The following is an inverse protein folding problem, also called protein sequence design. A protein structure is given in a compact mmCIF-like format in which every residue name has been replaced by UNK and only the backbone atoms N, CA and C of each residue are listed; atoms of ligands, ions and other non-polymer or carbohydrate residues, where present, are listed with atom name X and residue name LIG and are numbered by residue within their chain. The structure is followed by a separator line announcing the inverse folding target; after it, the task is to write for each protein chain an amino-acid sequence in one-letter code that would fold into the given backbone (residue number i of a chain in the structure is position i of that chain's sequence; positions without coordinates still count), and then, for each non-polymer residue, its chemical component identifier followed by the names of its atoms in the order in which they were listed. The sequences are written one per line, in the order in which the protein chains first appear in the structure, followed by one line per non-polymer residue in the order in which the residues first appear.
data_IF_794880137622
#
_entry.id   IF_794880137622
#
_cell.length_a   1.000
_cell.length_b   1.000
_cell.length_c   1.000
_cell.angle_alpha   90.00
_cell.angle_beta   90.00
_cell.angle_gamma   90.00
#
_symmetry.space_group_name_H-M   'P 1'
#
loop_
_entity.id
_entity.type
_entity.pdbx_description
1 polymer ?
#
# COMPACT_ATOMS: atom_id res chain seq x y z
N UNK A 1 -15.12 32.30 64.09
CA UNK A 1 -14.11 31.86 63.23
C UNK A 1 -14.21 30.30 63.45
N UNK A 2 -15.45 29.37 63.99
CA UNK A 2 -14.74 27.99 63.87
C UNK A 2 -15.19 27.18 62.72
N UNK A 3 -16.34 27.91 62.49
CA UNK A 3 -17.19 27.40 61.71
C UNK A 3 -16.86 27.05 60.06
N UNK A 4 -15.65 28.22 60.22
CA UNK A 4 -14.65 28.19 58.78
C UNK A 4 -13.89 27.38 58.48
N UNK A 5 -13.09 26.78 60.12
CA UNK A 5 -11.91 25.92 60.10
C UNK A 5 -12.78 24.75 60.25
N UNK A 6 -13.54 24.59 60.76
CA UNK A 6 -14.20 22.78 60.84
C UNK A 6 -14.52 22.61 59.14
N UNK A 7 -15.34 23.87 58.35
CA UNK A 7 -15.37 23.36 57.11
C UNK A 7 -14.04 22.76 56.06
N UNK A 8 -12.75 24.15 56.82
CA UNK A 8 -11.53 23.80 55.89
C UNK A 8 -10.97 22.30 56.13
N UNK A 9 -11.10 21.89 57.72
CA UNK A 9 -10.53 20.48 58.05
C UNK A 9 -11.52 19.68 57.34
N UNK A 10 -12.66 19.38 57.50
CA UNK A 10 -13.57 18.31 56.67
C UNK A 10 -13.30 18.75 55.23
N UNK A 11 -12.99 19.48 54.68
CA UNK A 11 -12.83 19.58 53.13
C UNK A 11 -10.92 18.97 53.18
N UNK A 12 -10.19 19.12 53.62
CA UNK A 12 -8.78 18.18 53.62
C UNK A 12 -9.14 16.94 53.81
N UNK A 13 -10.06 16.81 54.88
CA UNK A 13 -10.35 15.30 55.29
C UNK A 13 -10.71 14.62 54.35
N UNK A 14 -11.71 15.50 53.58
CA UNK A 14 -12.44 14.26 52.73
C UNK A 14 -11.70 14.57 51.22
N UNK A 15 -10.72 15.77 50.87
CA UNK A 15 -9.64 15.48 50.43
C UNK A 15 -8.61 14.78 50.16
N UNK A 16 -8.28 14.09 51.45
CA UNK A 16 -7.18 12.88 51.62
C UNK A 16 -7.72 11.67 51.64
N UNK A 17 -9.23 11.47 51.91
CA UNK A 17 -10.09 10.04 51.64
C UNK A 17 -10.40 9.27 50.57
N UNK A 18 -10.95 10.72 49.32
CA UNK A 18 -11.14 10.60 47.66
C UNK A 18 -9.42 10.69 46.88
N UNK A 19 -8.37 10.72 47.54
CA UNK A 19 -7.47 10.37 46.71
C UNK A 19 -7.37 9.15 46.10
N UNK A 20 -7.71 8.17 45.07
CA UNK A 20 -7.71 6.83 44.79
C UNK A 20 -6.18 6.69 45.06
N UNK A 21 -5.75 6.06 46.51
CA UNK A 21 -4.38 5.38 46.61
C UNK A 21 -4.89 4.21 45.50
N UNK A 22 -3.91 4.58 44.25
CA UNK A 22 -3.27 3.30 43.64
C UNK A 22 -2.14 3.07 43.76
N UNK A 23 -2.82 1.66 44.35
CA UNK A 23 -1.58 0.50 44.95
C UNK A 23 -1.37 -0.04 43.62
N UNK A 24 0.01 0.57 43.45
CA UNK A 24 0.99 -0.27 42.60
C UNK A 24 0.91 -1.56 42.51
N UNK A 25 0.50 -2.39 41.36
CA UNK A 25 0.24 -3.54 41.93
C UNK A 25 1.09 -4.46 41.23
N UNK A 26 1.74 -5.99 41.10
CA UNK A 26 2.67 -6.35 39.87
C UNK A 26 1.66 -6.40 39.21
N UNK A 27 1.93 -6.35 37.98
CA UNK A 27 0.95 -6.91 36.68
C UNK A 27 2.46 -7.53 35.62
N UNK A 28 2.20 -8.13 34.63
CA UNK A 28 2.92 -8.57 33.28
C UNK A 28 1.58 -8.53 32.78
N UNK A 29 1.92 -7.65 31.16
CA UNK A 29 1.40 -8.21 29.69
C UNK A 29 1.90 -8.47 29.04
N UNK A 30 1.51 -10.12 28.69
CA UNK A 30 2.19 -10.61 27.57
C UNK A 30 1.04 -10.76 26.60
N UNK A 31 1.51 -11.00 25.12
CA UNK A 31 0.73 -11.55 24.14
C UNK A 31 0.43 -12.97 24.48
N UNK A 32 -1.00 -13.31 24.10
CA UNK A 32 -1.47 -14.36 24.38
C UNK A 32 -1.46 -15.60 23.62
N UNK A 33 -0.91 -15.39 22.21
CA UNK A 33 -0.69 -16.19 21.52
C UNK A 33 0.17 -15.49 20.37
N UNK A 34 0.65 -16.46 19.60
CA UNK A 34 1.40 -16.08 18.68
C UNK A 34 1.93 -17.54 17.51
N UNK A 35 1.86 -17.20 16.50
CA UNK A 35 2.33 -18.48 15.06
C UNK A 35 3.58 -18.09 15.19
N UNK A 36 4.38 -19.11 15.06
CA UNK A 36 6.00 -19.16 15.00
C UNK A 36 5.95 -20.48 13.99
N UNK A 37 6.40 -19.58 12.69
CA UNK A 37 7.02 -20.77 11.57
C UNK A 37 8.46 -21.08 12.02
N UNK A 38 8.28 -22.51 12.19
CA UNK A 38 9.58 -23.61 12.43
C UNK A 38 10.73 -23.07 11.52
N UNK A 39 11.96 -23.39 12.65
CA UNK A 39 13.00 -22.81 11.78
C UNK A 39 14.03 -21.30 11.59
N UNK A 40 12.15 -20.54 12.18
CA UNK A 40 12.83 -18.64 11.74
C UNK A 40 12.86 -18.80 13.86
N UNK A 41 12.49 -17.27 14.33
CA UNK A 41 12.52 -17.06 15.58
C UNK A 41 11.19 -16.31 15.68
N UNK A 42 11.06 -15.94 16.88
CA UNK A 42 9.82 -15.37 17.40
C UNK A 42 10.06 -14.02 18.50
N UNK A 43 9.92 -12.91 18.36
CA UNK A 43 9.82 -12.10 19.18
C UNK A 43 8.53 -12.02 20.55
N UNK A 44 8.33 -12.20 21.54
CA UNK A 44 7.14 -12.40 22.43
C UNK A 44 7.30 -11.07 22.98
N UNK A 45 6.60 -10.45 22.88
CA UNK A 45 6.15 -8.91 23.67
C UNK A 45 6.27 -8.75 24.90
N UNK A 46 6.62 -8.58 25.73
CA UNK A 46 6.25 -8.45 27.59
C UNK A 46 6.76 -7.29 27.96
N UNK A 47 5.76 -6.59 28.69
CA UNK A 47 6.06 -5.54 30.13
C UNK A 47 5.38 -5.87 30.98
N UNK A 48 5.96 -5.20 31.56
CA UNK A 48 5.53 -5.62 33.51
C UNK A 48 5.86 -4.20 34.48
N UNK A 49 5.19 -4.38 35.65
CA UNK A 49 4.55 -2.90 36.36
C UNK A 49 5.62 -3.90 37.85
N UNK A 50 5.93 -2.87 38.44
CA UNK A 50 6.58 -3.06 39.90
C UNK A 50 5.78 -1.81 41.05
N UNK A 51 5.43 -2.41 42.37
CA UNK A 51 4.56 -1.57 43.20
C UNK A 51 4.89 -0.23 43.96
N UNK A 52 6.76 -0.70 43.93
CA UNK A 52 7.41 0.17 44.32
C UNK A 52 8.12 1.10 43.16
N UNK A 53 6.99 1.27 42.20
CA UNK A 53 7.93 2.53 40.52
C UNK A 53 9.62 1.70 39.94
N UNK A 54 9.96 2.79 39.32
CA UNK A 54 11.32 1.70 38.75
C UNK A 54 12.48 1.20 39.50
N UNK A 55 12.85 0.20 39.44
CA UNK A 55 13.92 -0.25 39.99
C UNK A 55 14.85 -0.03 39.14
N UNK A 56 16.81 -0.70 39.72
CA UNK A 56 17.48 -0.75 38.98
C UNK A 56 17.85 -2.17 38.43
N UNK A 57 17.68 -2.44 36.86
CA UNK A 57 17.97 -3.92 36.47
C UNK A 57 18.73 -4.65 37.32
N UNK A 58 19.58 -3.88 37.76
CA UNK A 58 21.05 -5.05 38.89
C UNK A 58 19.95 -5.50 39.93
N UNK A 59 19.06 -5.08 40.15
CA UNK A 59 17.95 -5.59 41.21
C UNK A 59 16.43 -6.70 40.99
N UNK A 60 17.06 -7.09 39.55
CA UNK A 60 16.04 -7.57 38.71
C UNK A 60 16.59 -8.72 37.92
N UNK A 61 15.70 -9.99 38.16
CA UNK A 61 16.06 -11.25 37.65
C UNK A 61 14.91 -11.43 36.45
N UNK A 62 15.15 -11.80 35.51
CA UNK A 62 13.91 -12.11 34.65
C UNK A 62 14.12 -13.92 34.45
N UNK A 63 13.05 -14.36 34.47
CA UNK A 63 13.50 -15.50 34.13
C UNK A 63 11.54 -15.96 33.35
N UNK A 64 12.20 -16.99 32.22
CA UNK A 64 11.03 -17.42 31.40
C UNK A 64 10.90 -18.92 31.86
N UNK A 65 9.85 -19.77 31.87
CA UNK A 65 9.58 -21.03 31.95
C UNK A 65 8.39 -21.37 31.36
N UNK A 66 8.50 -22.94 32.02
CA UNK A 66 6.70 -23.27 31.02
C UNK A 66 6.10 -23.44 32.26
N UNK A 67 4.44 -22.98 31.56
CA UNK A 67 3.51 -23.01 32.84
C UNK A 67 3.09 -24.72 33.60
N UNK A 68 3.45 -25.63 33.05
CA UNK A 68 3.28 -26.84 33.81
C UNK A 68 4.28 -27.25 34.69
N UNK A 69 5.26 -26.35 34.38
CA UNK A 69 6.84 -26.81 35.52
C UNK A 69 7.67 -25.61 35.69
N UNK A 70 7.15 -25.00 36.20
CA UNK A 70 8.09 -23.72 37.47
C UNK A 70 9.26 -23.54 37.12
N UNK A 71 10.19 -25.10 37.37
CA UNK A 71 11.74 -25.14 37.19
C UNK A 71 12.15 -25.27 35.82
N UNK A 72 11.10 -25.82 34.98
CA UNK A 72 12.07 -25.90 33.14
C UNK A 72 11.83 -24.10 32.78
N UNK A 73 13.31 -23.71 33.05
CA UNK A 73 13.20 -22.27 32.61
C UNK A 73 13.70 -22.81 31.15
N UNK A 74 13.06 -22.13 30.18
CA UNK A 74 13.19 -20.67 28.80
C UNK A 74 14.55 -20.51 28.73
N UNK A 75 14.19 -19.53 29.82
CA UNK A 75 15.51 -18.70 29.62
C UNK A 75 15.80 -18.19 31.31
N UNK A 76 16.94 -18.08 31.59
CA UNK A 76 17.70 -17.58 32.77
C UNK A 76 18.61 -17.04 32.25
N UNK A 77 19.30 -15.34 33.18
CA UNK A 77 20.42 -15.16 33.46
C UNK A 77 21.55 -16.50 33.63
N UNK A 78 21.78 -17.43 34.23
CA UNK A 78 22.20 -18.40 34.75
C UNK A 78 21.95 -19.66 33.44
N UNK A 79 22.68 -19.86 32.92
CA UNK A 79 22.89 -21.14 31.54
C UNK A 79 22.62 -22.26 31.70
N UNK A 80 23.13 -22.65 33.06
CA UNK A 80 22.89 -23.95 33.85
C UNK A 80 21.65 -24.01 34.43
N UNK A 81 20.71 -23.08 34.54
CA UNK A 81 19.09 -23.15 34.66
C UNK A 81 18.34 -23.03 33.74
N UNK A 82 18.69 -23.20 32.42
CA UNK A 82 18.47 -23.40 31.06
C UNK A 82 17.92 -24.68 30.71
N UNK A 83 16.34 -24.77 30.23
CA UNK A 83 16.75 -26.39 29.55
C UNK A 83 17.62 -26.56 28.55
N UNK A 84 17.83 -27.92 28.40
CA UNK A 84 18.76 -27.99 27.28
C UNK A 84 18.04 -27.57 26.03
N UNK A 85 17.13 -28.19 25.93
CA UNK A 85 16.35 -27.64 24.00
C UNK A 85 16.28 -26.03 24.38
N UNK A 86 16.66 -25.09 24.68
CA UNK A 86 16.56 -23.61 24.70
C UNK A 86 18.00 -23.33 25.21
N UNK A 87 18.66 -24.01 25.18
CA UNK A 87 20.14 -23.27 26.12
C UNK A 87 20.81 -22.81 24.43
N UNK A 88 21.21 -21.29 24.55
CA UNK A 88 21.77 -21.07 23.28
C UNK A 88 20.87 -19.95 22.27
N UNK A 89 19.69 -20.47 22.40
CA UNK A 89 18.07 -20.47 21.69
C UNK A 89 17.10 -18.85 22.08
N UNK A 90 17.71 -18.50 23.38
CA UNK A 90 16.68 -17.73 24.36
C UNK A 90 17.49 -16.46 24.21
N UNK A 91 17.19 -15.15 24.48
CA UNK A 91 17.36 -13.88 24.91
C UNK A 91 17.04 -12.96 25.19
N UNK A 92 16.80 -11.96 26.21
CA UNK A 92 16.33 -11.26 27.04
C UNK A 92 16.46 -9.65 25.77
N UNK A 93 15.12 -9.30 25.41
CA UNK A 93 15.72 -8.42 24.20
C UNK A 93 15.27 -6.92 25.25
N UNK A 94 14.52 -6.88 26.03
CA UNK A 94 13.62 -5.83 27.04
C UNK A 94 14.59 -5.98 28.31
N UNK A 95 14.84 -4.02 28.36
CA UNK A 95 15.30 -3.85 29.28
C UNK A 95 14.92 -3.85 30.97
N UNK A 96 14.75 -4.74 31.67
CA UNK A 96 13.78 -4.81 33.08
C UNK A 96 14.35 -3.70 33.50
N UNK A 97 14.86 -2.54 33.73
CA UNK A 97 14.65 -1.44 34.55
C UNK A 97 13.88 -0.56 33.60
N UNK A 98 13.05 -0.42 32.66
CA UNK A 98 12.03 0.25 31.54
C UNK A 98 10.81 -0.89 32.13
N UNK A 99 11.26 -1.69 33.13
CA UNK A 99 9.35 -2.54 32.84
C UNK A 99 9.16 -3.29 31.45
N UNK A 100 10.74 -3.81 30.99
CA UNK A 100 10.35 -4.53 29.57
C UNK A 100 11.10 -5.93 29.97
N UNK A 101 10.09 -6.85 29.79
CA UNK A 101 10.61 -8.18 29.59
C UNK A 101 10.56 -9.32 28.32
N UNK A 102 10.40 -8.50 27.30
CA UNK A 102 10.43 -9.12 25.78
C UNK A 102 11.70 -10.05 25.88
N UNK A 103 11.08 -11.14 25.27
CA UNK A 103 11.93 -12.38 24.70
C UNK A 103 12.10 -12.69 23.44
N UNK A 104 13.29 -12.95 22.84
CA UNK A 104 13.80 -13.73 21.80
C UNK A 104 13.99 -15.09 21.69
N UNK A 105 13.15 -16.28 20.97
CA UNK A 105 13.18 -17.33 20.85
C UNK A 105 13.89 -17.58 18.98
N UNK A 106 14.91 -18.18 19.03
CA UNK A 106 15.21 -18.36 17.95
C UNK A 106 15.52 -19.87 17.20
N UNK A 107 15.80 -20.20 15.85
CA UNK A 107 15.56 -21.58 15.40
C UNK A 107 14.58 -22.65 16.33
N UNK A 108 13.55 -21.90 15.96
CA UNK A 108 11.94 -22.41 16.60
C UNK A 108 11.86 -23.80 16.33
N UNK A 109 11.61 -25.16 16.74
CA UNK A 109 11.52 -26.77 16.93
C UNK A 109 9.88 -26.68 17.49
N UNK A 110 9.60 -27.95 16.37
CA UNK A 110 8.04 -28.33 16.06
C UNK A 110 7.65 -28.69 17.61
N UNK A 111 8.73 -28.66 18.81
CA UNK A 111 8.56 -28.90 20.12
C UNK A 111 8.30 -27.92 21.05
N UNK A 112 8.97 -26.75 20.89
CA UNK A 112 8.41 -25.62 21.40
C UNK A 112 7.58 -24.92 22.05
N UNK A 113 6.59 -25.74 21.61
CA UNK A 113 5.05 -25.09 21.97
C UNK A 113 5.11 -24.78 23.49
N UNK A 114 4.37 -23.44 23.66
CA UNK A 114 4.15 -23.14 25.18
C UNK A 114 3.23 -24.01 26.00
N UNK A 115 2.32 -23.35 26.95
CA UNK A 115 2.69 -21.96 27.24
C UNK A 115 3.92 -21.30 27.95
N UNK A 116 4.48 -20.26 27.64
CA UNK A 116 5.52 -19.47 28.46
C UNK A 116 5.20 -18.41 29.35
N UNK A 117 5.45 -18.52 30.49
CA UNK A 117 5.25 -17.40 31.58
C UNK A 117 6.32 -16.60 32.32
N UNK A 118 6.09 -15.66 32.29
CA UNK A 118 7.34 -14.35 33.06
C UNK A 118 7.40 -14.29 34.14
N UNK A 119 8.39 -14.59 35.15
CA UNK A 119 8.78 -14.86 36.38
C UNK A 119 9.65 -13.13 36.39
N UNK A 120 9.60 -12.48 37.74
CA UNK A 120 10.48 -11.41 38.02
C UNK A 120 11.06 -12.31 39.32
N UNK A 121 12.55 -12.07 39.79
CA UNK A 121 12.85 -12.16 41.35
C UNK A 121 13.70 -10.54 41.52
N UNK A 122 13.63 -10.27 42.74
CA UNK A 122 14.00 -9.38 43.24
C UNK A 122 15.50 -9.85 43.95
N UNK A 123 16.63 -8.82 43.45
CA UNK A 123 18.05 -9.44 44.14
C UNK A 123 18.73 -8.62 44.47
N UNK A 124 19.56 -8.88 45.57
CA UNK A 124 20.66 -7.76 45.87
C UNK A 124 21.85 -7.29 45.43
N UNK A 125 21.95 -8.33 44.86
CA UNK A 125 22.72 -8.47 43.69
C UNK A 125 22.41 -9.20 42.80
N UNK A 126 23.31 -9.41 41.12
CA UNK A 126 22.69 -9.99 40.39
C UNK A 126 23.41 -11.74 40.97
N UNK A 127 24.54 -12.18 41.65
CA UNK A 127 24.70 -13.08 42.01
C UNK A 127 24.21 -13.80 43.19
N UNK A 128 23.09 -12.74 43.85
CA UNK A 128 22.91 -13.34 44.96
C UNK A 128 21.53 -14.06 44.60
N UNK A 129 21.14 -14.95 46.45
CA UNK A 129 19.84 -15.67 46.28
C UNK A 129 18.46 -14.73 45.73
N UNK A 130 17.49 -15.12 44.68
CA UNK A 130 16.48 -14.06 45.14
C UNK A 130 15.72 -13.89 47.04
N UNK A 131 15.19 -12.42 46.71
CA UNK A 131 14.86 -12.17 47.77
C UNK A 131 13.08 -13.21 47.79
N UNK A 132 12.43 -13.07 49.01
CA UNK A 132 10.86 -13.44 49.48
C UNK A 132 10.12 -12.48 48.03
N UNK A 133 10.61 -11.70 47.82
CA UNK A 133 9.63 -10.98 46.66
C UNK A 133 10.31 -11.52 45.32
N UNK A 134 8.99 -12.26 44.52
CA UNK A 134 9.23 -13.23 43.82
C UNK A 134 7.85 -13.25 43.19
N UNK A 135 7.40 -13.29 41.86
CA UNK A 135 6.18 -13.03 41.19
C UNK A 135 6.18 -13.78 39.86
N UNK A 136 5.32 -15.03 39.60
CA UNK A 136 5.03 -15.72 38.76
C UNK A 136 4.00 -15.46 38.04
N UNK A 137 3.65 -14.44 36.84
CA UNK A 137 2.58 -14.42 35.84
C UNK A 137 1.82 -15.60 35.04
N UNK A 138 1.64 -16.19 35.95
CA UNK A 138 0.97 -17.67 35.19
C UNK A 138 -0.70 -17.69 34.54
N UNK A 139 -0.83 -16.14 34.68
CA UNK A 139 -1.92 -15.99 34.03
C UNK A 139 -1.87 -15.33 32.95
N UNK A 140 -0.97 -15.04 32.38
CA UNK A 140 -0.34 -14.08 31.63
C UNK A 140 0.69 -14.87 30.77
N UNK A 141 0.36 -15.81 30.29
CA UNK A 141 1.89 -16.57 29.35
C UNK A 141 1.03 -16.59 27.69
N UNK A 142 2.50 -16.77 26.84
CA UNK A 142 2.42 -16.84 25.55
C UNK A 142 1.91 -18.24 25.33
N UNK A 143 1.20 -18.79 24.21
CA UNK A 143 1.10 -20.30 23.77
C UNK A 143 1.49 -19.58 22.42
N UNK A 144 2.87 -20.24 22.19
CA UNK A 144 3.07 -20.26 20.80
C UNK A 144 2.70 -21.55 20.07
N UNK A 145 2.08 -21.34 18.64
CA UNK A 145 1.10 -22.08 17.53
C UNK A 145 2.36 -22.52 16.86
N UNK A 146 3.10 -23.89 16.51
CA UNK A 146 4.01 -24.15 15.79
C UNK A 146 3.19 -24.03 14.11
N UNK A 147 3.73 -23.78 12.71
CA UNK A 147 3.34 -23.84 11.70
C UNK A 147 4.71 -24.37 10.91
N UNK A 148 4.54 -25.05 9.70
CA UNK A 148 5.85 -25.52 8.76
C UNK A 148 5.47 -24.70 7.25
N UNK A 149 3.61 -24.50 7.29
CA UNK A 149 3.30 -23.78 6.45
C UNK A 149 3.87 -22.92 5.31
N UNK A 150 4.39 -23.34 4.22
CA UNK A 150 4.60 -22.31 3.24
C UNK A 150 4.13 -20.47 3.22
N UNK A 151 4.97 -19.81 4.19
CA UNK A 151 4.57 -18.32 4.27
C UNK A 151 4.77 -17.70 3.25
N UNK A 152 4.08 -17.41 2.14
CA UNK A 152 3.99 -16.95 1.13
C UNK A 152 3.76 -15.47 0.36
N UNK A 153 4.60 -15.14 0.32
CA UNK A 153 4.07 -13.31 0.15
C UNK A 153 3.41 -13.16 -0.47
N UNK A 154 2.87 -11.86 -0.42
CA UNK A 154 1.85 -11.47 -1.05
C UNK A 154 1.74 -10.27 -2.13
N UNK A 155 1.37 -9.88 -2.87
CA UNK A 155 1.55 -9.08 -4.25
C UNK A 155 0.68 -8.02 -4.35
N UNK A 156 1.05 -7.31 -4.13
CA UNK A 156 0.38 -6.09 -4.01
C UNK A 156 0.42 -4.89 -5.47
N UNK A 157 -0.25 -4.80 -6.26
CA UNK A 157 -0.41 -3.47 -7.16
C UNK A 157 -1.47 -2.65 -7.48
N UNK A 158 -1.52 -1.14 -7.30
CA UNK A 158 -2.39 -0.33 -7.20
C UNK A 158 -3.09 -0.02 -8.43
N UNK A 159 -1.85 -0.25 -9.82
CA UNK A 159 -2.54 0.53 -10.88
C UNK A 159 -1.45 -1.08 -12.04
N UNK A 160 -2.63 -0.63 -13.24
CA UNK A 160 -1.70 -1.83 -14.39
C UNK A 160 -0.80 -1.23 -14.90
N UNK A 161 0.88 -1.87 -15.05
CA UNK A 161 1.73 -1.30 -15.58
C UNK A 161 1.03 -0.56 -17.65
N UNK A 162 1.90 0.43 -17.60
CA UNK A 162 1.50 1.02 -18.72
C UNK A 162 2.75 1.56 -19.20
N UNK A 163 3.01 1.23 -20.84
CA UNK A 163 4.22 1.22 -21.49
C UNK A 163 4.52 2.93 -21.31
N UNK A 164 6.29 2.71 -20.68
CA UNK A 164 6.82 4.18 -20.50
C UNK A 164 6.23 5.35 -19.18
N UNK A 165 5.71 5.00 -18.08
CA UNK A 165 4.68 5.46 -17.71
C UNK A 165 5.70 4.33 -16.48
N UNK A 166 5.86 5.34 -15.23
CA UNK A 166 6.42 4.56 -14.12
C UNK A 166 5.01 3.41 -13.06
N UNK A 167 5.68 2.24 -13.00
CA UNK A 167 4.68 1.26 -12.02
C UNK A 167 5.30 0.71 -10.87
N UNK A 168 4.67 0.69 -9.68
CA UNK A 168 5.27 -0.01 -8.47
C UNK A 168 4.10 -0.66 -8.17
N UNK A 169 4.37 -2.01 -7.86
CA UNK A 169 4.78 -3.32 -7.17
C UNK A 169 5.12 -3.37 -5.51
N UNK A 170 4.29 -3.94 -4.64
CA UNK A 170 4.66 -3.98 -3.53
C UNK A 170 4.37 -5.70 -3.38
N UNK A 171 5.73 -6.43 -2.76
CA UNK A 171 6.01 -7.74 -1.85
C UNK A 171 5.78 -7.44 -0.70
N UNK A 172 5.15 -8.04 -0.34
CA UNK A 172 4.68 -8.12 1.34
C UNK A 172 4.82 -9.86 1.99
N UNK A 173 5.11 -9.85 2.94
CA UNK A 173 5.52 -11.03 4.11
C UNK A 173 5.08 -10.63 5.78
N UNK A 174 4.41 -11.49 5.92
CA UNK A 174 4.16 -11.42 7.93
C UNK A 174 4.55 -12.39 8.45
N UNK A 175 5.89 -11.83 9.44
CA UNK A 175 6.66 -12.86 10.44
C UNK A 175 6.53 -12.11 11.37
N UNK A 176 7.21 -13.22 12.61
CA UNK A 176 7.42 -12.88 14.45
C UNK A 176 8.79 -12.62 14.53
N UNK A 177 9.74 -12.62 13.79
CA UNK A 177 11.21 -12.66 13.37
C UNK A 177 11.65 -10.97 13.20
N UNK A 178 11.51 -9.84 14.03
CA UNK A 178 12.07 -9.00 13.35
C UNK A 178 13.37 -8.65 13.67
N UNK A 179 14.42 -9.36 14.24
CA UNK A 179 15.92 -9.28 14.37
C UNK A 179 16.59 -10.06 13.45
N UNK A 180 15.98 -11.09 12.78
CA UNK A 180 16.09 -11.77 11.52
C UNK A 180 15.06 -12.27 10.67
N UNK A 181 14.88 -10.42 10.40
CA UNK A 181 13.90 -10.52 9.06
C UNK A 181 13.73 -11.47 7.84
N UNK A 182 12.98 -11.92 7.32
CA UNK A 182 12.39 -12.54 5.95
C UNK A 182 13.42 -11.58 4.69
N UNK A 183 14.13 -11.96 3.86
CA UNK A 183 14.95 -11.29 2.42
C UNK A 183 13.58 -11.28 1.66
N UNK A 184 13.43 -10.31 1.59
CA UNK A 184 12.39 -10.49 -0.53
C UNK A 184 13.63 -10.11 -1.19
N UNK A 185 13.16 -10.53 -2.41
CA UNK A 185 14.12 -10.43 -3.42
C UNK A 185 13.25 -10.41 -4.66
N UNK A 186 13.32 -9.83 -5.73
CA UNK A 186 12.66 -9.99 -6.92
C UNK A 186 13.14 -10.80 -8.24
N UNK A 187 12.68 -11.12 -8.81
CA UNK A 187 12.97 -11.85 -10.09
C UNK A 187 13.67 -11.36 -11.47
N UNK A 188 13.37 -9.84 -11.08
CA UNK A 188 14.18 -8.44 -11.84
C UNK A 188 13.87 -7.37 -10.59
N UNK A 189 14.81 -5.86 -11.23
CA UNK A 189 14.72 -5.06 -11.22
C UNK A 189 16.67 -4.83 -10.47
N UNK A 190 16.86 -3.34 -10.36
CA UNK A 190 18.28 -3.17 -9.27
C UNK A 190 18.19 -2.61 -8.65
N UNK A 191 19.03 -2.39 -7.77
CA UNK A 191 19.34 -2.39 -6.27
C UNK A 191 18.63 -0.54 -6.20
N UNK A 192 18.81 -0.10 -7.20
CA UNK A 192 18.54 1.78 -6.90
C UNK A 192 16.51 1.38 -7.40
N UNK A 193 15.93 0.53 -7.68
CA UNK A 193 14.80 0.11 -8.29
C UNK A 193 13.55 -0.41 -6.96
N UNK A 194 14.22 -0.78 -5.85
CA UNK A 194 14.19 -1.55 -4.94
C UNK A 194 14.05 -0.97 -3.60
N UNK A 195 13.10 -1.06 -2.85
CA UNK A 195 12.81 -0.43 -1.39
C UNK A 195 12.18 -1.50 -0.56
N UNK A 196 12.99 -1.48 0.77
CA UNK A 196 12.90 -2.12 1.52
C UNK A 196 12.46 -1.72 2.75
N UNK A 197 11.02 -2.04 3.28
CA UNK A 197 10.88 -1.21 5.03
C UNK A 197 10.13 -2.92 5.50
N UNK A 198 10.66 -2.59 6.92
CA UNK A 198 9.87 -3.52 7.73
C UNK A 198 8.44 -2.56 9.13
N UNK A 199 7.71 -2.84 8.81
CA UNK A 199 6.71 -2.41 9.95
C UNK A 199 5.91 -3.24 11.10
N UNK A 200 6.45 -2.70 12.11
CA UNK A 200 5.70 -3.54 13.15
C UNK A 200 4.00 -3.35 13.13
N UNK A 201 3.27 -4.58 13.09
CA UNK A 201 1.79 -4.85 13.76
C UNK A 201 1.26 -4.97 14.63
N UNK A 202 1.84 -4.74 15.51
CA UNK A 202 2.03 -5.20 17.00
C UNK A 202 1.56 -6.50 17.49
N UNK A 203 1.56 -6.73 18.97
CA UNK A 203 1.13 -8.18 19.37
C UNK A 203 2.74 -9.33 19.19
N UNK A 204 3.85 -8.72 18.62
CA UNK A 204 4.94 -9.82 18.15
C UNK A 204 4.55 -10.05 16.57
N UNK A 205 3.65 -9.34 16.16
CA UNK A 205 3.75 -9.78 14.30
C UNK A 205 4.17 -8.24 13.35
N UNK A 206 5.21 -8.51 12.40
CA UNK A 206 5.68 -7.65 11.96
C UNK A 206 5.69 -8.06 10.39
N UNK A 207 5.70 -7.20 9.46
CA UNK A 207 5.25 -7.23 7.77
C UNK A 207 6.90 -6.83 8.05
N UNK A 208 7.33 -7.14 6.45
CA UNK A 208 8.26 -6.94 5.74
C UNK A 208 7.67 -6.55 4.12
N UNK A 209 8.47 -5.42 3.86
CA UNK A 209 7.85 -5.13 2.15
C UNK A 209 8.92 -4.60 1.49
N UNK A 210 9.03 -4.88 0.54
CA UNK A 210 9.92 -4.87 -0.75
C UNK A 210 8.98 -4.09 -1.45
N UNK A 211 9.65 -2.79 -2.08
CA UNK A 211 9.07 -2.28 -3.33
C UNK A 211 9.60 -1.84 -4.31
N UNK A 212 8.95 -2.78 -5.83
CA UNK A 212 9.92 -2.64 -6.82
C UNK A 212 8.95 -1.64 -7.43
N UNK A 213 9.68 -0.12 -7.77
CA UNK A 213 9.40 1.14 -8.99
C UNK A 213 10.11 0.78 -10.26
N UNK A 214 9.76 0.51 -11.51
CA UNK A 214 10.46 0.88 -12.77
C UNK A 214 9.71 1.20 -13.49
N UNK A 215 10.06 1.38 -14.45
CA UNK A 215 9.34 1.46 -16.03
C UNK A 215 8.94 0.47 -17.08
N UNK A 216 7.73 -0.08 -17.70
CA UNK A 216 7.62 -1.04 -18.14
C UNK A 216 8.05 -0.87 -19.83
N UNK A 217 8.67 -1.65 -20.01
CA UNK A 217 8.52 -1.72 -21.82
C UNK A 217 7.88 -2.54 -22.52
N UNK A 218 7.52 -2.73 -23.92
CA UNK A 218 7.23 -3.79 -24.76
C UNK A 218 7.20 -5.03 -24.26
N UNK A 219 8.66 -5.24 -23.97
CA UNK A 219 9.10 -6.36 -24.04
C UNK A 219 8.97 -7.49 -22.73
N UNK A 220 8.21 -6.91 -21.97
CA UNK A 220 7.82 -6.64 -20.33
C UNK A 220 6.35 -7.47 -20.28
N UNK A 221 5.79 -7.17 -21.49
CA UNK A 221 4.15 -7.94 -21.89
C UNK A 221 4.07 -9.35 -21.50
N UNK A 222 3.56 -10.02 -21.25
CA UNK A 222 3.00 -11.29 -20.95
C UNK A 222 4.60 -12.14 -19.59
N UNK A 223 5.00 -11.05 -19.45
CA UNK A 223 6.26 -11.69 -18.74
C UNK A 223 5.90 -12.18 -16.87
N UNK A 224 6.88 -12.88 -16.58
CA UNK A 224 6.34 -13.42 -15.12
C UNK A 224 7.43 -12.49 -14.06
N UNK A 225 6.58 -11.73 -13.48
CA UNK A 225 7.56 -10.73 -12.25
C UNK A 225 7.26 -12.09 -10.89
N UNK A 226 8.33 -12.52 -10.65
CA UNK A 226 8.40 -13.34 -9.03
C UNK A 226 8.77 -12.98 -7.97
N UNK A 227 8.30 -12.69 -6.68
CA UNK A 227 9.27 -11.90 -5.12
C UNK A 227 9.24 -13.49 -4.23
N UNK A 228 10.10 -13.64 -4.35
CA UNK A 228 11.02 -14.94 -3.49
C UNK A 228 11.12 -14.25 -1.60
N UNK A 229 10.56 -15.18 -0.79
CA UNK A 229 10.80 -14.78 0.54
C UNK A 229 11.95 -15.59 1.00
N UNK A 230 13.20 -14.94 1.64
CA UNK A 230 14.03 -16.50 2.14
C UNK A 230 13.47 -15.91 4.19
N UNK A 231 13.32 -16.99 4.47
CA UNK A 231 13.70 -17.00 5.77
C UNK A 231 14.47 -17.27 6.77
N UNK A 232 15.05 -16.77 7.50
CA UNK A 232 15.74 -17.69 8.73
C UNK A 232 15.60 -19.21 8.70
N UNK A 233 16.73 -19.94 9.03
CA UNK A 233 16.28 -21.57 8.75
C UNK A 233 16.77 -21.99 7.22
N UNK A 234 16.78 -21.33 6.23
CA UNK A 234 16.85 -21.42 4.70
C UNK A 234 15.48 -22.01 4.14
N UNK A 235 14.56 -21.39 4.76
CA UNK A 235 12.82 -21.94 3.95
C UNK A 235 12.83 -20.72 2.87
N UNK A 236 12.37 -21.04 1.68
CA UNK A 236 12.07 -20.25 0.83
C UNK A 236 10.68 -20.52 0.12
N UNK A 237 10.25 -18.89 -0.02
CA UNK A 237 8.38 -18.96 -0.50
C UNK A 237 8.35 -18.17 -1.16
N UNK A 238 7.95 -18.29 -2.62
CA UNK A 238 7.92 -17.50 -3.75
C UNK A 238 6.06 -17.38 -4.03
N UNK A 239 6.06 -16.14 -4.93
CA UNK A 239 4.67 -15.80 -5.26
C UNK A 239 4.65 -14.89 -7.03
N UNK A 240 3.93 -15.48 -7.98
CA UNK A 240 4.69 -15.08 -9.21
C UNK A 240 2.81 -14.34 -9.64
N UNK A 241 3.16 -13.09 -10.63
CA UNK A 241 2.16 -12.77 -11.61
C UNK A 241 2.83 -12.58 -12.63
N UNK A 242 1.48 -12.65 -13.71
CA UNK A 242 1.94 -12.27 -14.91
C UNK A 242 2.12 -10.55 -15.52
N UNK A 243 2.48 -9.91 -15.43
CA UNK A 243 2.43 -8.35 -16.16
C UNK A 243 1.86 -8.69 -17.41
N UNK A 244 0.47 -7.46 -17.54
CA UNK A 244 -0.13 -7.25 -18.41
C UNK A 244 0.14 -5.92 -18.86
N UNK A 245 1.05 -5.41 -20.02
CA UNK A 245 1.49 -4.20 -20.28
C UNK A 245 0.56 -3.33 -20.87
N UNK A 246 0.09 -2.27 -20.57
CA UNK A 246 -1.11 -1.53 -21.82
C UNK A 246 -0.13 -0.65 -22.54
N UNK A 247 -0.32 -0.81 -23.68
CA UNK A 247 0.76 0.03 -24.82
C UNK A 247 0.06 1.78 -24.49
N UNK A 248 0.96 2.55 -24.75
CA UNK A 248 0.86 3.89 -25.07
C UNK A 248 0.56 3.72 -26.70
N UNK A 249 -0.90 4.13 -26.84
CA UNK A 249 -1.05 4.39 -28.42
C UNK A 249 -0.75 5.69 -28.65
N UNK A 250 -0.17 5.77 -29.47
CA UNK A 250 0.72 7.00 -30.09
C UNK A 250 -0.01 7.27 -31.24
N UNK A 251 -0.93 8.31 -31.22
CA UNK A 251 -1.33 8.93 -31.95
C UNK A 251 -1.06 10.01 -32.74
N UNK A 252 -0.19 9.80 -32.76
CA UNK A 252 1.31 10.93 -33.65
C UNK A 252 1.32 10.52 -35.41
N UNK A 253 1.22 9.05 -35.48
CA UNK A 253 1.05 9.21 -36.82
C UNK A 253 0.01 9.38 -37.48
N UNK A 254 -1.40 10.08 -36.68
CA UNK A 254 -2.71 10.82 -36.87
C UNK A 254 -2.93 11.94 -37.06
N UNK A 255 -2.20 11.82 -36.05
CA UNK A 255 -2.37 13.84 -35.61
C UNK A 255 -1.45 14.76 -36.72
N UNK A 256 -0.14 14.12 -36.85
CA UNK A 256 0.68 14.43 -37.73
C UNK A 256 0.40 14.82 -38.92
N UNK A 257 0.02 14.23 -39.83
CA UNK A 257 -0.91 14.37 -41.27
C UNK A 257 -1.92 14.83 -41.42
N UNK A 258 -3.01 14.38 -40.10
CA UNK A 258 -4.01 15.82 -40.06
C UNK A 258 -3.90 16.87 -40.18
N UNK A 259 -2.88 17.52 -39.49
CA UNK A 259 -2.61 19.12 -38.85
C UNK A 259 -1.66 19.37 -40.20
N UNK A 260 -1.15 18.80 -40.68
CA UNK A 260 -0.40 19.09 -42.31
C UNK A 260 -1.40 19.46 -43.34
N UNK A 261 -2.16 18.19 -43.49
CA UNK A 261 -3.49 18.42 -44.37
C UNK A 261 -4.25 19.57 -44.51
N UNK A 262 -4.66 20.01 -42.95
CA UNK A 262 -5.48 21.14 -42.90
C UNK A 262 -4.59 22.37 -42.96
N UNK A 263 -3.63 22.15 -42.63
CA UNK A 263 -2.39 23.55 -42.98
C UNK A 263 -2.22 23.81 -44.35
N UNK A 264 -1.95 23.05 -45.37
CA UNK A 264 -2.03 23.15 -46.35
C UNK A 264 -2.84 23.43 -47.17
N UNK A 265 -4.13 22.77 -46.96
CA UNK A 265 -5.50 23.12 -47.34
C UNK A 265 -6.10 24.84 -46.95
N UNK A 266 -5.69 25.13 -45.77
CA UNK A 266 -6.06 26.54 -45.31
C UNK A 266 -5.17 27.34 -46.22
N UNK A 267 -3.88 27.27 -46.19
CA UNK A 267 -2.58 27.78 -47.16
C UNK A 267 -3.26 28.24 -48.71
N UNK A 268 -3.61 26.73 -49.51
CA UNK A 268 -3.91 26.77 -50.34
C UNK A 268 -5.31 27.91 -51.10
N UNK A 269 -5.94 27.88 -49.86
CA UNK A 269 -7.72 28.56 -49.72
C UNK A 269 -6.96 30.08 -50.05
N UNK A 270 -6.24 30.52 -48.92
CA UNK A 270 -6.03 31.62 -48.84
C UNK A 270 -5.19 32.04 -49.87
N UNK A 271 -4.65 31.67 -50.72
CA UNK A 271 -3.98 32.04 -51.72
C UNK A 271 -4.96 31.62 -53.31
N UNK A 272 -5.65 30.84 -53.43
CA UNK A 272 -6.64 31.06 -54.25
C UNK A 272 -7.52 32.03 -53.93
N UNK A 273 -8.33 32.74 -52.80
CA UNK A 273 -8.95 34.22 -52.62
C UNK A 273 -8.17 35.24 -52.79
N UNK A 274 -6.75 35.62 -52.49
CA UNK A 274 -5.64 35.82 -52.83
C UNK A 274 -5.72 36.37 -54.44
N UNK A 275 -5.30 35.03 -55.01
CA UNK A 275 -5.65 35.60 -56.63
C UNK A 275 -6.68 36.01 -57.40
N UNK A 276 -7.90 35.30 -56.86
CA UNK A 276 -8.96 35.55 -57.22
C UNK A 276 -9.50 37.46 -57.02
N UNK A 277 -8.96 38.06 -56.16
CA UNK A 277 -9.15 39.12 -55.98
C UNK A 277 -7.97 39.96 -56.69
N UNK A 278 -6.97 39.44 -56.98
CA UNK A 278 -6.29 39.95 -57.82
C UNK A 278 -6.78 40.44 -59.42
N UNK A 279 -6.98 38.80 -59.68
CA UNK A 279 -7.59 39.17 -60.98
C UNK A 279 -8.88 39.92 -61.31
N UNK A 280 -9.82 39.91 -60.53
CA UNK A 280 -10.97 40.63 -60.00
C UNK A 280 -10.55 42.48 -60.23
N UNK A 281 -9.11 42.90 -59.97
CA UNK A 281 -8.87 44.19 -59.70
C UNK A 281 -8.06 44.46 -61.10
N UNK A 282 -7.17 43.36 -61.61
CA UNK A 282 -6.88 43.52 -63.36
C UNK A 282 -8.17 43.62 -64.05
N UNK A 283 -8.86 42.82 -63.92
CA UNK A 283 -10.35 42.70 -65.22
C UNK A 283 -11.09 44.14 -64.92
N UNK A 284 -11.08 44.80 -63.49
CA UNK A 284 -11.44 46.15 -63.50
C UNK A 284 -10.61 47.45 -64.26
N UNK A 285 -9.30 46.96 -63.65
CA UNK A 285 -8.43 47.82 -64.56
C UNK A 285 -8.56 47.71 -65.94
N UNK A 286 -8.78 46.44 -66.99
CA UNK A 286 -8.87 46.70 -68.46
C UNK A 286 -10.15 46.94 -68.57
N UNK A 287 -11.09 47.29 -68.05
CA UNK A 287 -12.72 47.85 -68.22
C UNK A 287 -12.48 48.86 -67.89
N UNK A 288 -11.96 49.52 -67.03
CA UNK A 288 -11.96 51.04 -67.16
C UNK A 288 -10.61 52.02 -68.01
N UNK A 289 -10.06 50.82 -69.08
CA UNK A 289 -9.31 51.31 -70.39
C UNK A 289 -10.01 50.68 -71.05
N UNK A 290 -10.73 50.15 -71.30
CA UNK A 290 -11.98 49.72 -72.60
C UNK A 290 -12.91 51.25 -72.92
N UNK A 291 -13.28 52.06 -71.76
CA UNK A 291 -14.82 52.95 -71.37
C UNK A 291 -14.20 54.07 -72.24
N UNK A 292 -13.11 54.03 -72.95
CA UNK A 292 -12.47 55.50 -73.83
C UNK A 292 -12.78 55.11 -75.21
N UNK A 293 -13.21 54.45 -75.98
CA UNK A 293 -13.51 54.58 -77.25
C UNK A 293 -14.81 54.96 -77.59
N UNK A 294 -15.26 56.02 -78.49
CA UNK A 294 -15.75 56.76 -79.28
C UNK A 294 -16.86 55.50 -79.77
N UNK A 295 -18.27 56.14 -79.71
CA UNK A 295 -19.14 55.60 -80.59
C UNK A 295 -19.09 55.53 -81.95
N UNK A 296 -19.62 54.16 -82.80
CA UNK A 296 -19.29 53.92 -83.64
C UNK A 296 -20.38 52.93 -84.21
N UNK A 297 -21.18 52.94 -84.95
CA UNK A 297 -22.45 52.54 -85.78
C UNK A 297 -22.78 50.95 -85.18
N UNK A 298 -24.17 50.69 -84.87
CA UNK A 298 -25.14 49.72 -85.06
C UNK A 298 -24.75 48.32 -86.26
N UNK A 299 -24.45 47.16 -85.77
CA UNK A 299 -24.72 46.40 -86.94
C UNK A 299 -25.56 45.35 -85.88
N UNK A 300 -26.60 44.80 -86.30
CA UNK A 300 -27.52 44.13 -85.64
C UNK A 300 -27.32 42.26 -86.03
N UNK A 301 -26.88 41.60 -85.47
CA UNK A 301 -26.99 39.99 -85.46
C UNK A 301 -27.32 39.20 -84.60
N UNK A 302 -28.49 38.40 -84.67
CA UNK A 302 -28.84 37.27 -84.49
C UNK A 302 -28.44 37.02 -83.42
N UNK A 303 -29.57 35.93 -82.74
CA UNK A 303 -30.18 35.62 -81.61
C UNK A 303 -29.59 34.07 -81.89
N UNK A 304 -28.84 34.08 -81.02
CA UNK A 304 -28.51 32.48 -80.53
C UNK A 304 -28.98 32.00 -79.33
N UNK A 305 -29.66 31.57 -78.82
CA UNK A 305 -30.13 30.83 -77.39
C UNK A 305 -29.54 30.59 -75.99
N UNK A 306 -28.40 30.80 -75.29
CA UNK A 306 -27.65 30.42 -74.43
C UNK A 306 -28.44 29.42 -73.29
N UNK A 307 -28.82 28.82 -73.18
CA UNK A 307 -29.51 27.80 -72.28
C UNK A 307 -28.77 28.20 -70.73
N UNK A 308 -29.94 28.82 -69.78
CA UNK A 308 -29.02 29.17 -68.50
C UNK A 308 -29.05 28.02 -67.83
N UNK A 309 -27.90 26.88 -67.56
CA UNK A 309 -27.77 26.13 -66.45
C UNK A 309 -28.14 26.93 -64.97
N UNK A 310 -29.41 26.86 -64.45
CA UNK A 310 -30.03 26.92 -63.22
C UNK A 310 -29.22 26.09 -62.26
N UNK A 311 -27.90 26.12 -61.80
CA UNK A 311 -27.56 25.54 -60.41
C UNK A 311 -28.34 25.85 -59.10
N UNK A 312 -29.72 25.25 -58.76
CA UNK A 312 -30.25 25.30 -57.49
C UNK A 312 -29.82 24.34 -56.59
N UNK A 313 -28.81 25.52 -55.52
CA UNK A 313 -28.36 24.72 -54.56
C UNK A 313 -29.34 24.26 -53.65
N UNK A 314 -29.90 23.16 -52.96
CA UNK A 314 -30.70 22.71 -52.12
C UNK A 314 -29.58 22.49 -51.08
N UNK A 315 -30.00 23.45 -50.27
CA UNK A 315 -29.38 23.44 -49.24
C UNK A 315 -30.26 22.19 -47.79
N UNK A 316 -29.39 21.13 -48.03
CA UNK A 316 -30.38 20.06 -47.37
C UNK A 316 -29.34 19.82 -45.96
N UNK A 317 -30.59 19.91 -44.79
CA UNK A 317 -29.86 19.55 -43.46
C UNK A 317 -28.79 18.17 -43.68
N UNK A 318 -27.66 18.44 -43.19
CA UNK A 318 -26.96 17.22 -43.02
C UNK A 318 -27.28 16.45 -41.38
N UNK A 319 -28.30 16.11 -41.15
CA UNK A 319 -28.36 14.66 -40.43
C UNK A 319 -27.05 14.39 -39.96
N UNK A 320 -26.36 14.24 -38.59
CA UNK A 320 -25.55 13.62 -38.08
C UNK A 320 -25.77 11.78 -38.72
N UNK A 321 -25.28 11.08 -39.44
CA UNK A 321 -25.77 9.44 -39.49
C UNK A 321 -24.60 8.95 -37.94
N UNK A 322 -25.23 9.21 -36.83
CA UNK A 322 -24.30 8.53 -35.99
C UNK A 322 -25.03 6.91 -36.21
N UNK A 323 -23.45 6.10 -36.68
CA UNK A 323 -23.72 4.57 -36.97
C UNK A 323 -25.00 4.09 -35.59
N UNK A 324 -25.46 3.31 -36.43
CA UNK A 324 -26.21 2.46 -34.94
C UNK A 324 -25.59 1.57 -34.11
N UNK A 325 -24.57 0.81 -34.56
CA UNK A 325 -23.40 0.27 -34.28
C UNK A 325 -22.38 1.28 -32.85
N UNK A 326 -22.33 2.55 -33.20
CA UNK A 326 -21.70 2.95 -31.75
C UNK A 326 -22.66 3.37 -30.67
N UNK A 327 -24.01 3.35 -31.20
CA UNK A 327 -25.46 3.78 -29.91
C UNK A 327 -25.20 2.65 -29.20
N UNK A 328 -24.98 1.63 -29.73
CA UNK A 328 -25.21 -0.19 -29.04
C UNK A 328 -23.86 -0.42 -28.52
N UNK A 329 -22.80 0.08 -28.78
CA UNK A 329 -21.31 0.05 -28.06
C UNK A 329 -21.68 1.19 -26.93
N UNK A 330 -21.96 2.15 -27.03
CA UNK A 330 -22.02 3.08 -25.87
C UNK A 330 -23.43 2.69 -24.60
N UNK A 331 -24.48 2.46 -25.07
CA UNK A 331 -25.70 1.56 -24.19
C UNK A 331 -24.94 0.15 -23.57
N UNK A 332 -23.98 -0.71 -23.96
CA UNK A 332 -23.40 -1.55 -23.26
C UNK A 332 -21.99 -1.38 -22.27
N UNK A 333 -21.56 -0.38 -22.50
CA UNK A 333 -20.89 0.48 -21.67
C UNK A 333 -21.47 1.01 -20.59
N UNK A 334 -22.66 1.91 -20.37
CA UNK A 334 -23.30 2.09 -19.64
C UNK A 334 -23.91 1.02 -18.64
N UNK A 335 -24.52 -0.41 -19.32
CA UNK A 335 -24.80 -1.33 -18.58
C UNK A 335 -24.01 -2.18 -17.70
N UNK A 336 -22.69 -2.40 -17.98
CA UNK A 336 -21.97 -2.78 -17.32
C UNK A 336 -21.07 -1.71 -16.46
N UNK A 337 -20.61 -0.70 -16.90
CA UNK A 337 -20.52 0.29 -15.37
C UNK A 337 -21.53 0.14 -14.39
N UNK A 338 -23.08 0.30 -14.73
CA UNK A 338 -23.70 -0.27 -13.97
C UNK A 338 -23.96 -0.97 -13.16
N UNK A 339 -23.68 -2.37 -13.44
CA UNK A 339 -23.42 -3.51 -12.97
C UNK A 339 -22.55 -3.50 -12.07
N UNK A 340 -21.19 -3.05 -12.30
CA UNK A 340 -20.24 -2.83 -11.37
C UNK A 340 -20.46 -2.20 -10.22
N UNK A 341 -20.99 -1.23 -10.50
CA UNK A 341 -21.25 -0.43 -9.65
C UNK A 341 -21.80 -0.73 -8.53
N UNK A 342 -23.26 -1.42 -8.82
CA UNK A 342 -24.11 -1.96 -7.77
C UNK A 342 -23.37 -3.26 -7.30
N UNK A 343 -22.53 -3.97 -7.83
CA UNK A 343 -21.99 -5.16 -7.45
C UNK A 343 -20.68 -4.43 -6.02
N UNK A 344 -20.27 -3.50 -6.14
CA UNK A 344 -19.25 -2.90 -5.18
C UNK A 344 -19.96 -2.76 -4.35
N UNK A 345 -21.38 -1.51 -4.72
CA UNK A 345 -22.35 -1.52 -3.29
C UNK A 345 -23.03 -2.38 -2.43
N UNK A 346 -23.02 -3.97 -3.19
CA UNK A 346 -23.50 -4.32 -2.53
C UNK A 346 -22.75 -5.54 -1.35
N UNK A 347 -20.67 -5.55 -2.02
CA UNK A 347 -19.82 -5.72 -1.51
C UNK A 347 -19.91 -5.11 -0.18
N UNK A 348 -20.31 -3.60 -0.06
CA UNK A 348 -19.60 -2.93 0.83
C UNK A 348 -20.97 -3.00 1.77
N UNK A 349 -22.27 -3.13 1.91
CA UNK A 349 -22.99 -3.49 2.91
C UNK A 349 -22.77 -4.96 3.30
N UNK A 350 -21.97 -5.68 2.58
CA UNK A 350 -22.12 -7.10 3.55
C UNK A 350 -20.58 -6.78 4.25
N UNK A 351 -19.63 -6.01 3.80
CA UNK A 351 -18.68 -5.77 4.79
C UNK A 351 -18.98 -5.32 6.18
N UNK A 352 -19.76 -4.53 6.32
CA UNK A 352 -20.42 -3.57 7.17
C UNK A 352 -21.59 -4.51 8.12
N UNK A 353 -22.35 -5.26 7.38
CA UNK A 353 -23.06 -6.40 7.93
C UNK A 353 -22.52 -7.41 9.50
N UNK A 354 -21.46 -7.68 8.91
CA UNK A 354 -20.72 -8.64 9.18
C UNK A 354 -19.48 -7.98 10.41
N UNK A 355 -19.51 -6.94 10.37
CA UNK A 355 -18.88 -5.85 11.56
C UNK A 355 -19.62 -5.57 12.90
N UNK A 356 -21.00 -5.85 12.94
CA UNK A 356 -21.70 -5.44 13.55
C UNK A 356 -23.15 -6.43 14.82
N UNK A 357 -22.10 -7.87 14.51
CA UNK A 357 -22.76 -9.05 15.52
C UNK A 357 -21.38 -9.24 16.12
#
# INVERSE_FOLDING_TARGET
MDKKRNIMIFCLLMAATCCPVFSAEWKATVVKQLKALVSSCVVVPCSFTHPGGELPASKLRAIWHRLDVKTQNIYHEDPTKILDSFKGRTQLLGKLGQGNCTLEIIEIKDHDNGPFCFRIELVLTPDDPPTKEKVSFVEDCVDLKMHHDDVKPELHQLKTPVQGKPFTITCSVHHTCPSHKPELSWSRGKADEISKIQTNMDFGNWKSESILTFIPEEKDDHTNLTCTAAFNGGLKSSTTITLYVKRTENYNHIIIPVTVAVGTATIFGLLCIFMVKKYKRRIAELQSRDGRRPKGDIVEFGNRQLKSCNYRGDLDDGDDFMNTADLNVYKTYQKVSEKVYDQHKQQAYSYHARNHL
#
